data_IF_556706559443
#
_entry.id   IF_556706559443
#
_cell.length_a   1.000
_cell.length_b   1.000
_cell.length_c   1.000
_cell.angle_alpha   90.00
_cell.angle_beta   90.00
_cell.angle_gamma   90.00
#
_symmetry.space_group_name_H-M   'P 1'
#
loop_
_entity.id
_entity.type
_entity.pdbx_description
1 polymer ?
#
# COMPACT_ATOMS: atom_id res chain seq x y z
N UNK A 1 25.76 50.60 -2.26
CA UNK A 1 26.09 49.01 -1.61
C UNK A 1 25.10 48.07 -2.46
N UNK A 2 25.95 46.86 -2.80
CA UNK A 2 25.48 45.76 -3.58
C UNK A 2 24.73 44.57 -2.39
N UNK A 3 23.40 44.11 -2.45
CA UNK A 3 23.15 43.03 -1.55
C UNK A 3 23.65 42.03 -0.95
N UNK A 4 24.85 41.44 -1.98
CA UNK A 4 25.76 40.48 -1.68
C UNK A 4 26.81 41.18 -0.79
N UNK A 5 27.00 42.25 -0.20
CA UNK A 5 28.04 42.81 0.68
C UNK A 5 27.37 42.58 2.39
N UNK A 6 26.29 42.81 2.55
CA UNK A 6 25.46 42.60 3.80
C UNK A 6 25.16 40.92 4.21
N UNK A 7 25.41 39.67 3.49
CA UNK A 7 25.51 38.87 3.96
C UNK A 7 26.78 38.30 4.52
N UNK A 8 27.83 38.70 3.84
CA UNK A 8 29.38 38.45 4.27
C UNK A 8 29.93 38.69 5.53
N UNK A 9 28.98 40.27 6.15
CA UNK A 9 29.28 40.93 7.15
C UNK A 9 28.87 40.12 8.48
N UNK A 10 27.70 39.81 8.47
CA UNK A 10 26.83 38.80 9.51
C UNK A 10 27.46 37.18 10.13
N UNK A 11 28.15 36.26 9.20
CA UNK A 11 28.72 35.90 9.67
C UNK A 11 29.95 35.80 10.48
N UNK A 12 31.07 36.68 10.92
CA UNK A 12 31.70 37.37 11.20
C UNK A 12 31.21 37.66 12.68
N UNK A 13 30.70 38.41 12.87
CA UNK A 13 30.56 38.97 14.20
C UNK A 13 29.66 38.08 15.56
N UNK A 14 29.46 36.50 15.26
CA UNK A 14 28.88 35.66 16.35
C UNK A 14 29.79 34.86 16.93
N UNK A 15 31.26 34.78 16.98
CA UNK A 15 32.14 34.66 17.46
C UNK A 15 32.89 35.31 18.92
N UNK A 16 32.34 35.81 19.97
CA UNK A 16 33.16 35.85 21.25
C UNK A 16 32.18 36.77 22.27
N UNK A 17 31.16 36.06 22.97
CA UNK A 17 31.16 36.18 24.17
C UNK A 17 30.62 35.11 24.69
N UNK A 18 31.29 34.52 25.47
CA UNK A 18 31.15 33.59 26.49
C UNK A 18 30.24 33.60 27.30
N UNK A 19 29.05 33.21 28.14
CA UNK A 19 28.70 32.94 29.27
C UNK A 19 28.32 31.04 29.80
N UNK A 20 28.80 30.77 30.34
CA UNK A 20 28.38 29.25 30.69
C UNK A 20 27.08 29.61 31.57
N UNK A 21 25.99 29.22 30.75
CA UNK A 21 25.50 28.40 31.31
C UNK A 21 24.73 26.93 31.94
N UNK A 22 25.16 26.22 32.63
CA UNK A 22 24.87 24.82 32.44
C UNK A 22 23.35 24.51 32.37
N UNK A 23 23.08 23.75 31.09
CA UNK A 23 22.25 23.11 30.62
C UNK A 23 22.58 21.61 30.33
N UNK A 24 22.12 20.79 31.24
CA UNK A 24 22.44 19.44 31.19
C UNK A 24 22.98 18.84 29.61
N UNK A 25 23.44 17.89 30.08
CA UNK A 25 24.27 16.69 28.99
C UNK A 25 23.25 15.95 28.26
N UNK A 26 22.30 16.22 28.43
CA UNK A 26 21.17 15.52 27.09
C UNK A 26 20.80 16.32 25.86
N UNK A 27 21.31 17.15 25.45
CA UNK A 27 20.68 18.06 24.70
C UNK A 27 21.74 17.91 23.50
N UNK A 28 22.85 17.37 23.31
CA UNK A 28 24.17 17.17 22.15
C UNK A 28 23.63 15.93 21.51
N UNK A 29 22.79 14.85 21.98
CA UNK A 29 23.14 13.60 20.79
C UNK A 29 21.48 13.22 20.70
N UNK A 30 20.72 13.50 20.27
CA UNK A 30 19.85 13.34 18.96
C UNK A 30 20.60 13.04 18.20
N UNK A 31 20.98 11.81 17.69
CA UNK A 31 21.27 11.02 16.61
C UNK A 31 20.12 11.48 15.73
N UNK A 32 20.57 12.24 14.57
CA UNK A 32 20.05 12.50 13.87
C UNK A 32 20.38 11.05 12.52
N UNK A 33 20.03 10.27 12.71
CA UNK A 33 19.92 8.88 11.92
C UNK A 33 19.55 9.44 10.80
N UNK A 34 20.27 9.52 9.46
CA UNK A 34 20.07 10.08 8.26
C UNK A 34 18.85 8.79 7.68
N UNK A 35 18.04 9.30 7.75
CA UNK A 35 16.67 8.36 7.49
C UNK A 35 17.15 7.61 5.89
N UNK A 36 17.46 6.37 6.11
CA UNK A 36 17.94 5.62 4.99
C UNK A 36 16.40 5.17 4.11
N UNK A 37 16.63 5.71 3.07
CA UNK A 37 15.77 5.69 2.32
C UNK A 37 15.62 4.00 1.37
N UNK A 38 14.75 3.37 1.87
CA UNK A 38 14.85 1.91 1.32
C UNK A 38 13.65 2.11 0.20
N UNK A 39 13.53 1.17 -0.61
CA UNK A 39 12.81 0.64 -1.61
C UNK A 39 11.59 -0.07 -1.23
N UNK A 40 11.97 -0.81 -0.41
CA UNK A 40 10.97 -2.16 0.53
C UNK A 40 11.63 -2.61 1.58
N UNK A 41 10.49 -2.13 2.36
CA UNK A 41 10.59 -2.81 3.89
C UNK A 41 10.08 -4.62 4.04
N UNK A 42 10.84 -5.59 4.41
CA UNK A 42 10.30 -7.08 4.98
C UNK A 42 10.39 -6.84 6.04
N UNK A 43 9.08 -7.10 6.99
CA UNK A 43 8.93 -7.61 8.09
C UNK A 43 8.35 -9.11 8.44
N UNK A 44 8.88 -9.91 9.22
CA UNK A 44 8.57 -11.43 9.57
C UNK A 44 8.75 -11.40 11.25
N UNK A 45 7.80 -12.23 11.85
CA UNK A 45 6.76 -12.48 12.88
C UNK A 45 6.36 -12.11 14.04
N UNK A 46 5.79 -11.06 14.08
CA UNK A 46 4.52 -9.89 14.82
C UNK A 46 3.56 -10.49 13.89
N UNK A 47 2.47 -9.63 15.13
CA UNK A 47 0.90 -9.59 14.74
C UNK A 47 1.04 -8.17 13.49
N UNK A 48 -0.15 -8.47 12.61
CA UNK A 48 -0.36 -7.19 11.61
C UNK A 48 -0.24 -5.92 12.03
N UNK A 49 -0.67 -5.18 12.82
CA UNK A 49 -0.18 -4.33 13.57
C UNK A 49 0.88 -3.80 14.02
N UNK A 50 1.66 -4.96 14.54
CA UNK A 50 2.99 -4.59 15.66
C UNK A 50 4.16 -4.55 14.31
N UNK A 51 3.96 -5.86 13.15
CA UNK A 51 4.48 -5.27 11.95
C UNK A 51 4.65 -4.34 11.08
N UNK A 52 3.57 -3.81 10.79
CA UNK A 52 2.85 -2.21 10.03
C UNK A 52 3.52 -1.16 11.22
N UNK A 53 3.88 -1.25 12.58
CA UNK A 53 4.03 0.29 13.24
C UNK A 53 5.90 0.08 12.76
N UNK A 54 6.31 -1.33 12.70
CA UNK A 54 8.16 -1.39 12.96
C UNK A 54 8.17 -1.01 11.33
N UNK A 55 7.57 -1.62 10.59
CA UNK A 55 7.75 -1.14 9.05
C UNK A 55 7.68 0.28 8.54
N UNK A 56 6.43 0.46 9.11
CA UNK A 56 6.10 2.07 8.86
C UNK A 56 7.30 3.12 9.49
N UNK A 57 7.67 2.71 10.48
CA UNK A 57 8.48 3.78 11.60
C UNK A 57 10.27 3.84 10.47
N UNK A 58 10.58 2.57 10.11
CA UNK A 58 11.62 2.47 9.48
C UNK A 58 11.36 3.22 7.96
N UNK A 59 10.32 3.71 7.47
CA UNK A 59 9.88 4.66 6.56
C UNK A 59 10.26 6.20 6.91
N UNK A 60 10.23 6.40 7.97
CA UNK A 60 10.52 7.78 8.74
C UNK A 60 8.60 8.35 9.70
N UNK A 61 7.83 7.05 9.27
CA UNK A 61 6.37 6.99 9.44
C UNK A 61 5.44 7.54 8.64
N UNK A 62 4.29 7.32 9.11
CA UNK A 62 3.19 7.98 8.10
C UNK A 62 3.52 9.41 8.20
N UNK A 63 3.49 10.22 8.81
CA UNK A 63 3.87 11.70 8.33
C UNK A 63 4.55 11.86 6.82
N UNK A 64 5.45 10.52 6.23
CA UNK A 64 6.29 10.77 5.37
C UNK A 64 5.49 10.88 4.10
N UNK A 65 3.80 10.25 4.07
CA UNK A 65 3.44 9.59 3.09
C UNK A 65 1.82 10.81 2.86
N UNK A 66 1.29 11.08 4.31
CA UNK A 66 -0.12 11.64 4.70
C UNK A 66 0.48 12.92 5.58
N UNK A 67 0.10 13.88 4.81
CA UNK A 67 0.22 15.24 5.63
C UNK A 67 -1.12 15.47 6.14
N UNK A 68 -1.43 16.62 6.91
CA UNK A 68 -1.91 17.57 8.36
C UNK A 68 -3.14 17.92 6.88
N UNK A 69 -4.24 17.85 6.93
CA UNK A 69 -5.71 18.11 6.36
C UNK A 69 -5.80 17.39 5.29
N UNK A 70 -4.99 16.36 4.67
CA UNK A 70 -5.32 15.26 3.61
C UNK A 70 -7.22 14.46 3.66
N UNK A 71 -7.37 14.44 2.57
CA UNK A 71 -7.95 12.85 2.35
C UNK A 71 -7.31 11.51 1.56
N UNK A 72 -7.74 10.74 2.98
CA UNK A 72 -6.59 9.55 2.64
C UNK A 72 -7.92 8.25 1.76
N UNK A 73 -7.63 7.59 0.86
CA UNK A 73 -8.05 6.40 0.67
C UNK A 73 -7.54 5.05 0.49
N UNK A 74 -8.12 4.30 1.54
CA UNK A 74 -7.11 3.05 2.16
C UNK A 74 -8.01 2.02 1.27
N UNK A 75 -7.48 1.25 0.15
CA UNK A 75 -7.87 0.29 -0.42
C UNK A 75 -7.07 -1.03 -0.33
N UNK A 76 -8.41 -1.74 1.03
CA UNK A 76 -7.49 -3.33 0.91
C UNK A 76 -8.66 -4.35 0.16
N UNK A 77 -8.24 -5.50 0.05
CA UNK A 77 -8.54 -6.57 -0.70
C UNK A 77 -10.45 -6.69 0.13
N UNK A 78 -11.35 -6.74 -0.32
CA UNK A 78 -12.89 -6.93 0.26
C UNK A 78 -13.79 -7.50 -0.66
N UNK A 79 -12.60 -8.65 -1.45
CA UNK A 79 -13.08 -9.38 -2.22
C UNK A 79 -14.61 -10.23 -2.31
N UNK A 80 -15.19 -10.67 -1.18
CA UNK A 80 -15.24 -12.59 -0.74
C UNK A 80 -15.88 -12.41 0.43
N UNK A 81 -16.81 -12.68 0.87
CA UNK A 81 -17.45 -13.40 1.63
C UNK A 81 -16.98 -14.45 2.51
N UNK A 82 -16.34 -14.23 3.18
CA UNK A 82 -15.23 -15.27 3.75
C UNK A 82 -14.84 -14.55 5.45
N UNK A 83 -15.05 -15.14 6.52
CA UNK A 83 -14.41 -14.51 7.82
C UNK A 83 -12.67 -14.61 7.51
N UNK A 84 -12.06 -13.72 8.51
CA UNK A 84 -11.00 -13.29 8.30
C UNK A 84 -9.82 -14.36 8.16
N UNK A 85 -10.35 -15.90 9.01
CA UNK A 85 -8.87 -16.79 8.91
C UNK A 85 -9.42 -17.89 7.70
N UNK A 86 -9.90 -17.95 6.49
CA UNK A 86 -9.95 -17.82 5.34
C UNK A 86 -8.99 -17.21 4.79
N UNK A 87 -8.46 -16.23 4.65
CA UNK A 87 -7.26 -15.40 4.06
C UNK A 87 -8.22 -15.22 2.88
N UNK A 88 -9.09 -14.93 2.55
CA UNK A 88 -9.75 -14.26 1.43
C UNK A 88 -9.65 -13.09 1.26
N UNK A 89 -9.83 -11.95 2.59
CA UNK A 89 -9.30 -10.44 2.25
C UNK A 89 -8.47 -10.26 2.89
N UNK A 90 -8.18 -8.85 3.00
CA UNK A 90 -6.94 -8.34 3.80
C UNK A 90 -7.67 -8.43 5.01
N UNK A 91 -6.11 -8.72 6.18
CA UNK A 91 -6.38 -8.39 7.60
C UNK A 91 -6.88 -7.79 8.20
N UNK A 92 -7.97 -7.08 8.96
CA UNK A 92 -8.79 -6.15 9.20
C UNK A 92 -8.10 -5.45 10.82
N UNK A 93 -7.22 -5.95 11.35
CA UNK A 93 -6.41 -5.87 12.28
C UNK A 93 -5.63 -4.97 11.80
N UNK A 94 -4.73 -5.17 10.48
CA UNK A 94 -3.26 -4.23 9.40
C UNK A 94 -4.66 -3.18 9.12
N UNK A 95 -5.65 -3.34 8.56
CA UNK A 95 -6.52 -2.14 7.77
C UNK A 95 -6.81 -1.07 9.16
N UNK A 96 -7.36 -1.72 10.48
CA UNK A 96 -7.19 -0.92 11.18
C UNK A 96 -6.26 0.17 11.55
N UNK A 97 -5.37 -0.39 11.54
CA UNK A 97 -3.84 0.20 12.26
C UNK A 97 -2.78 0.83 11.28
N UNK A 98 -3.29 1.12 9.99
CA UNK A 98 -3.35 2.02 8.61
C UNK A 98 -3.98 2.94 9.03
N UNK A 99 -5.05 2.77 9.26
CA UNK A 99 -6.61 4.11 9.13
C UNK A 99 -6.02 4.76 10.24
N UNK A 100 -5.38 4.28 11.72
CA UNK A 100 -4.95 4.89 12.83
C UNK A 100 -3.91 6.07 12.57
N UNK A 101 -2.53 5.49 11.93
CA UNK A 101 -1.29 5.93 11.20
C UNK A 101 -1.79 7.22 10.62
N UNK A 102 -2.77 7.05 10.20
CA UNK A 102 -3.13 8.12 8.80
C UNK A 102 -3.98 9.51 9.76
N UNK A 103 -4.82 9.09 10.62
CA UNK A 103 -5.42 10.00 11.80
C UNK A 103 -3.70 10.48 12.38
N UNK A 104 -3.15 10.03 13.33
CA UNK A 104 -2.07 10.56 13.92
C UNK A 104 -1.00 11.22 13.10
N UNK A 105 -1.07 11.04 11.58
CA UNK A 105 -0.31 11.79 10.87
C UNK A 105 -0.95 13.11 10.58
N UNK A 106 -2.54 13.24 10.57
CA UNK A 106 -3.19 14.52 10.69
C UNK A 106 -4.31 14.52 9.58
N UNK A 107 -4.46 13.31 8.74
CA UNK A 107 -5.66 13.44 7.73
C UNK A 107 -7.07 13.68 8.70
N UNK A 108 -7.64 14.55 7.67
CA UNK A 108 -9.03 14.79 8.11
C UNK A 108 -9.90 14.19 7.61
N UNK A 109 -9.97 12.73 6.92
CA UNK A 109 -11.17 11.83 6.33
C UNK A 109 -9.99 10.91 5.98
N UNK A 110 -10.38 9.82 6.34
CA UNK A 110 -9.52 8.32 6.03
C UNK A 110 -11.11 7.60 5.68
N UNK A 111 -11.17 7.17 3.36
CA UNK A 111 -11.92 6.49 3.73
C UNK A 111 -11.22 5.00 3.05
N UNK A 112 -12.40 3.79 3.33
CA UNK A 112 -12.29 2.96 2.81
C UNK A 112 -13.49 2.16 1.91
N UNK A 113 -12.91 1.03 0.63
CA UNK A 113 -14.01 0.66 -0.32
C UNK A 113 -12.89 -0.64 -0.80
N UNK A 114 -13.76 -1.21 -1.56
CA UNK A 114 -13.21 -2.32 -2.47
C UNK A 114 -14.46 -2.73 -3.48
N UNK A 115 -14.64 -2.96 -4.66
CA UNK A 115 -15.54 -3.41 -5.68
C UNK A 115 -15.55 -5.30 -5.58
N UNK A 116 -16.32 -5.85 -4.47
CA UNK A 116 -16.47 -6.94 -4.40
C UNK A 116 -16.96 -8.00 -5.25
N UNK A 117 -16.66 -9.70 -5.41
CA UNK A 117 -16.99 -10.49 -6.09
C UNK A 117 -18.40 -11.01 -5.41
N UNK A 118 -18.41 -11.55 -4.38
CA UNK A 118 -19.70 -11.89 -4.13
C UNK A 118 -21.09 -9.94 -3.18
N UNK A 119 -21.64 -10.83 -2.50
CA UNK A 119 -22.76 -9.70 -2.02
C UNK A 119 -21.54 -8.57 -1.22
N UNK A 120 -21.94 -7.16 -1.62
CA UNK A 120 -20.88 -6.20 -0.65
C UNK A 120 -21.13 -6.44 0.88
N UNK A 121 -22.38 -6.29 1.29
CA UNK A 121 -22.82 -6.07 2.72
C UNK A 121 -22.29 -7.35 3.54
N UNK A 122 -22.39 -8.49 2.83
CA UNK A 122 -21.51 -9.69 3.26
C UNK A 122 -20.03 -9.91 3.45
N UNK A 123 -19.51 -9.25 2.42
CA UNK A 123 -18.01 -9.19 1.80
C UNK A 123 -17.52 -8.10 3.35
N UNK A 124 -18.32 -6.97 3.11
CA UNK A 124 -17.59 -6.20 4.65
C UNK A 124 -17.76 -6.58 5.56
N UNK A 125 -19.17 -7.18 6.35
CA UNK A 125 -19.38 -7.24 7.39
C UNK A 125 -18.91 -8.60 8.02
N UNK A 126 -18.40 -10.01 6.77
CA UNK A 126 -18.21 -11.10 7.14
C UNK A 126 -16.71 -10.79 7.57
N UNK A 127 -15.85 -10.11 6.59
CA UNK A 127 -14.48 -9.27 6.51
C UNK A 127 -13.78 -9.07 7.51
N UNK A 128 -14.55 -8.59 8.89
CA UNK A 128 -14.50 -7.61 9.74
C UNK A 128 -13.94 -6.25 9.66
N UNK A 129 -13.74 -6.02 8.21
CA UNK A 129 -12.93 -4.77 7.93
C UNK A 129 -14.09 -3.84 7.71
N UNK A 130 -15.29 -3.90 7.56
CA UNK A 130 -16.09 -2.53 8.29
C UNK A 130 -16.07 -2.04 9.71
N UNK A 131 -16.15 -3.32 10.65
CA UNK A 131 -16.22 -2.83 11.83
C UNK A 131 -14.37 -2.20 12.07
N UNK A 132 -13.79 -2.78 11.47
CA UNK A 132 -12.15 -2.29 11.91
C UNK A 132 -11.64 -1.03 11.22
N UNK A 133 -12.45 -0.68 10.23
CA UNK A 133 -12.80 0.68 9.56
C UNK A 133 -13.38 1.85 10.38
N UNK A 134 -14.49 1.23 10.67
CA UNK A 134 -15.41 1.76 11.84
C UNK A 134 -14.67 2.60 13.19
N UNK A 135 -13.93 1.21 13.55
CA UNK A 135 -13.36 1.28 15.27
C UNK A 135 -12.11 2.36 14.98
N UNK A 136 -11.82 2.27 13.80
CA UNK A 136 -10.15 3.14 13.35
C UNK A 136 -11.06 4.91 12.87
N UNK A 137 -11.91 5.00 12.91
CA UNK A 137 -12.33 6.17 13.00
C UNK A 137 -12.49 6.50 11.47
N UNK A 138 -12.36 5.83 10.62
CA UNK A 138 -12.61 5.83 9.06
C UNK A 138 -13.72 5.77 8.34
N UNK A 139 -14.06 5.78 7.31
CA UNK A 139 -15.54 6.16 6.88
C UNK A 139 -15.77 4.76 5.94
N UNK A 140 -16.34 3.79 5.58
CA UNK A 140 -16.35 2.44 4.58
C UNK A 140 -17.53 2.85 4.03
N UNK A 141 -17.46 2.87 2.34
CA UNK A 141 -18.41 2.94 1.44
C UNK A 141 -17.96 2.28 0.56
N UNK A 142 -19.27 2.22 -0.47
CA UNK A 142 -19.65 1.05 -1.05
C UNK A 142 -19.16 0.67 -2.42
N UNK A 143 -18.74 0.43 -3.09
CA UNK A 143 -17.87 -0.36 -4.46
C UNK A 143 -18.80 -0.76 -5.51
N UNK A 144 -20.53 -0.61 -4.78
CA UNK A 144 -21.57 -1.41 -5.81
C UNK A 144 -21.84 -1.07 -6.94
N UNK A 145 -21.79 -0.09 -6.87
CA UNK A 145 -22.92 0.62 -7.78
C UNK A 145 -22.28 1.66 -8.29
N UNK A 146 -22.77 1.39 -10.15
CA UNK A 146 -21.85 2.01 -11.44
C UNK A 146 -22.06 3.69 -10.64
N UNK A 147 -23.01 3.96 -10.04
CA UNK A 147 -23.01 6.13 -9.84
C UNK A 147 -22.00 5.95 -8.87
N UNK A 148 -20.93 5.40 -8.57
CA UNK A 148 -19.36 5.74 -8.00
C UNK A 148 -18.42 6.11 -8.44
N UNK A 149 -18.66 5.70 -9.73
CA UNK A 149 -17.12 5.43 -10.84
C UNK A 149 -17.62 6.73 -12.15
N UNK A 150 -16.52 7.02 -12.56
CA UNK A 150 -16.58 8.27 -13.51
C UNK A 150 -15.44 7.61 -14.64
N UNK A 151 -15.71 7.87 -15.51
CA UNK A 151 -15.05 7.36 -17.07
C UNK A 151 -13.37 8.61 -16.48
N UNK A 152 -12.44 7.70 -17.03
CA UNK A 152 -11.06 7.95 -16.91
C UNK A 152 -10.14 7.56 -18.39
N UNK A 153 -9.74 8.55 -19.07
CA UNK A 153 -8.57 8.48 -19.71
C UNK A 153 -7.06 8.23 -19.88
N UNK A 154 -6.18 7.41 -20.29
CA UNK A 154 -4.89 7.67 -19.57
C UNK A 154 -3.90 7.01 -20.85
N UNK A 155 -2.51 7.55 -21.50
CA UNK A 155 -2.07 7.25 -22.48
C UNK A 155 -1.21 5.79 -22.14
N UNK A 156 -0.65 5.45 -22.87
CA UNK A 156 0.48 4.36 -22.92
C UNK A 156 0.08 2.96 -22.39
N UNK A 157 -1.29 2.55 -22.07
CA UNK A 157 -1.69 1.52 -21.93
C UNK A 157 -2.12 0.56 -23.44
N UNK A 158 -1.68 -0.91 -23.69
CA UNK A 158 -1.38 -1.44 -24.76
C UNK A 158 -2.62 -2.03 -24.90
N UNK A 159 -3.85 -2.55 -23.99
CA UNK A 159 -4.86 -3.29 -23.65
C UNK A 159 -5.95 -2.31 -22.83
N UNK A 160 -6.08 -1.73 -22.17
CA UNK A 160 -6.65 -0.64 -21.73
C UNK A 160 -6.43 0.87 -21.60
N UNK A 161 -6.86 2.18 -22.43
CA UNK A 161 -6.70 3.11 -21.89
C UNK A 161 -8.02 3.85 -21.42
N UNK A 162 -8.68 3.12 -21.20
CA UNK A 162 -10.02 4.04 -20.37
C UNK A 162 -10.32 3.20 -19.50
N UNK A 163 -10.95 3.63 -18.15
CA UNK A 163 -11.80 2.78 -17.30
C UNK A 163 -12.51 3.56 -16.60
N UNK A 164 -13.90 3.38 -16.01
CA UNK A 164 -14.69 3.93 -15.19
C UNK A 164 -14.18 3.38 -13.76
N UNK A 165 -13.61 4.52 -13.17
CA UNK A 165 -12.94 4.55 -11.75
C UNK A 165 -13.42 5.00 -10.57
N UNK A 166 -13.50 4.90 -9.76
CA UNK A 166 -14.36 4.82 -8.11
C UNK A 166 -13.94 6.25 -7.90
N UNK A 167 -14.63 6.99 -7.65
CA UNK A 167 -15.01 8.53 -7.08
C UNK A 167 -13.81 9.25 -6.19
N UNK A 168 -13.96 8.37 -5.56
CA UNK A 168 -12.97 8.31 -3.99
C UNK A 168 -11.54 8.22 -4.42
N UNK A 169 -10.87 8.30 -5.75
CA UNK A 169 -9.90 7.47 -5.97
C UNK A 169 -9.08 9.13 -6.67
N UNK A 170 -10.46 9.11 -7.72
CA UNK A 170 -9.85 10.44 -8.28
C UNK A 170 -10.14 12.09 -6.96
N UNK A 171 -10.92 11.81 -6.06
CA UNK A 171 -10.86 13.05 -5.21
C UNK A 171 -9.60 12.79 -3.93
N UNK A 172 -9.46 11.77 -3.66
CA UNK A 172 -8.18 11.52 -2.57
C UNK A 172 -7.68 12.21 -2.96
N UNK A 173 -6.10 12.73 -1.85
CA UNK A 173 -4.89 13.32 -1.95
C UNK A 173 -4.06 12.26 -1.96
N UNK A 174 -4.53 11.27 -1.12
CA UNK A 174 -3.39 10.03 -0.70
C UNK A 174 -3.73 8.79 -0.99
N UNK A 175 -2.96 7.72 -2.09
CA UNK A 175 -3.74 6.31 -2.04
C UNK A 175 -3.15 5.47 -1.53
N UNK A 176 -3.82 4.35 -0.81
CA UNK A 176 -3.02 2.91 0.31
C UNK A 176 -3.34 2.31 -0.51
N UNK A 177 -2.72 1.31 -0.61
CA UNK A 177 -3.16 0.41 -1.45
C UNK A 177 -2.84 -1.17 -0.38
N UNK A 178 -3.48 -2.13 -0.27
CA UNK A 178 -3.52 -2.71 0.84
C UNK A 178 -3.90 -4.39 0.08
N UNK A 179 -3.10 -4.69 -0.79
CA UNK A 179 -3.40 -6.25 -0.65
C UNK A 179 -3.59 -7.05 0.11
N UNK A 180 -3.90 -8.25 -0.31
CA UNK A 180 -3.77 -9.67 0.67
C UNK A 180 -2.87 -10.60 -0.45
N UNK A 181 -1.90 -11.27 -0.01
CA UNK A 181 -0.88 -12.11 -0.76
C UNK A 181 -2.01 -13.15 -1.20
N UNK A 182 -2.28 -14.12 -2.16
CA UNK A 182 -3.03 -14.79 -2.22
C UNK A 182 -2.74 -15.71 -3.88
N UNK A 183 -3.29 -16.95 -3.69
CA UNK A 183 -3.35 -17.59 -5.04
C UNK A 183 -4.18 -16.80 -5.78
N UNK A 184 -4.36 -17.11 -7.23
CA UNK A 184 -5.33 -16.68 -7.82
C UNK A 184 -5.15 -17.47 -9.34
N UNK A 185 -6.46 -18.18 -9.70
CA UNK A 185 -6.57 -19.22 -10.88
C UNK A 185 -6.40 -18.61 -11.91
N UNK A 186 -6.81 -16.87 -12.31
CA UNK A 186 -6.62 -16.94 -13.97
C UNK A 186 -5.20 -15.56 -13.54
N UNK A 187 -4.61 -15.05 -12.36
CA UNK A 187 -3.68 -14.42 -12.85
C UNK A 187 -2.40 -14.82 -12.00
N UNK A 188 -2.73 -16.37 -11.77
CA UNK A 188 -1.34 -16.60 -11.05
C UNK A 188 -1.43 -15.93 -9.20
N UNK A 189 -1.70 -15.33 -9.12
CA UNK A 189 -1.35 -14.21 -7.83
C UNK A 189 -2.34 -13.63 -7.70
N UNK A 190 -2.87 -12.41 -6.28
CA UNK A 190 -3.40 -11.72 -6.04
C UNK A 190 -2.71 -10.53 -5.04
N UNK A 191 -1.95 -9.77 -5.75
CA UNK A 191 -0.93 -9.12 -4.78
C UNK A 191 -1.40 -7.34 -5.42
N UNK A 192 -0.29 -6.14 -5.41
CA UNK A 192 -0.86 -5.02 -5.48
C UNK A 192 -1.41 -4.48 -6.52
N UNK A 193 -0.74 -5.23 -7.55
CA UNK A 193 -1.65 -4.56 -9.06
C UNK A 193 -2.39 -4.65 -9.17
N UNK A 194 -2.88 -6.19 -9.23
CA UNK A 194 -3.85 -7.38 -9.30
C UNK A 194 -5.50 -6.56 -8.59
N UNK A 195 -4.91 -5.74 -7.00
CA UNK A 195 -5.76 -5.56 -6.35
C UNK A 195 -6.42 -4.28 -6.57
N UNK A 196 -5.92 -3.25 -7.79
CA UNK A 196 -6.10 -2.23 -8.50
C UNK A 196 -7.78 -2.63 -9.13
N UNK A 197 -7.75 -4.17 -9.54
CA UNK A 197 -9.00 -4.29 -10.21
C UNK A 197 -10.30 -3.81 -9.30
N UNK A 198 -9.97 -3.66 -7.77
CA UNK A 198 -11.30 -3.15 -7.06
C UNK A 198 -11.69 -1.81 -7.04
N UNK A 199 -10.90 -1.00 -7.68
CA UNK A 199 -11.06 0.18 -7.53
C UNK A 199 -12.13 0.90 -9.41
N UNK A 200 -12.01 -0.45 -9.96
CA UNK A 200 -12.30 -0.31 -11.64
C UNK A 200 -14.01 -0.90 -11.30
N UNK A 201 -14.73 -0.54 -12.25
CA UNK A 201 -16.15 -0.71 -12.52
C UNK A 201 -16.10 -1.96 -13.33
N UNK A 202 -15.77 -2.16 -14.58
CA UNK A 202 -16.05 -3.10 -15.46
C UNK A 202 -14.35 -4.06 -15.72
N UNK A 203 -14.58 -4.61 -14.40
CA UNK A 203 -13.38 -5.50 -14.48
C UNK A 203 -13.65 -6.94 -15.12
N UNK A 204 -15.08 -7.21 -15.86
CA UNK A 204 -14.68 -8.18 -16.86
C UNK A 204 -14.18 -8.22 -18.24
N UNK A 205 -14.32 -7.18 -18.73
CA UNK A 205 -13.51 -6.76 -19.52
C UNK A 205 -12.23 -7.38 -19.40
N UNK A 206 -11.49 -6.71 -18.34
CA UNK A 206 -9.75 -7.40 -18.42
C UNK A 206 -9.81 -8.79 -18.08
N UNK A 207 -10.32 -9.85 -17.51
CA UNK A 207 -10.55 -11.10 -17.68
C UNK A 207 -10.80 -11.15 -19.19
N UNK A 208 -11.25 -10.72 -19.93
CA UNK A 208 -11.84 -11.43 -21.22
C UNK A 208 -10.75 -10.73 -22.09
N UNK A 209 -10.15 -9.45 -22.16
CA UNK A 209 -9.28 -8.98 -22.66
C UNK A 209 -7.69 -9.43 -22.43
N UNK A 210 -6.69 -10.20 -22.48
CA UNK A 210 -5.28 -10.03 -22.15
C UNK A 210 -5.33 -9.66 -20.57
N UNK A 211 -6.18 -10.16 -19.56
CA UNK A 211 -5.95 -9.87 -17.92
C UNK A 211 -4.80 -9.67 -17.59
N UNK A 212 -3.28 -10.19 -17.67
CA UNK A 212 -2.26 -10.21 -17.38
C UNK A 212 -1.68 -8.58 -17.86
N UNK A 213 -2.23 -8.18 -19.26
CA UNK A 213 -2.09 -6.69 -19.78
C UNK A 213 -2.19 -5.67 -19.55
N UNK A 214 -4.09 -5.96 -19.04
CA UNK A 214 -4.45 -5.15 -18.36
C UNK A 214 -4.64 -4.64 -16.90
N UNK A 215 -3.75 -5.75 -16.20
CA UNK A 215 -3.62 -5.22 -14.77
C UNK A 215 -2.18 -4.65 -15.24
N UNK A 216 -1.03 -4.75 -16.17
CA UNK A 216 -0.15 -4.04 -16.24
C UNK A 216 -0.14 -2.55 -16.42
N UNK A 217 -0.92 -2.52 -17.08
CA UNK A 217 -1.41 -1.04 -17.71
C UNK A 217 -2.35 -0.18 -17.05
N UNK A 218 -3.14 -0.56 -16.30
CA UNK A 218 -4.02 -0.12 -15.21
C UNK A 218 -2.78 1.00 -14.24
N UNK A 219 -1.22 0.82 -13.46
CA UNK A 219 -0.49 1.93 -12.64
C UNK A 219 -0.14 2.89 -13.66
N UNK A 220 -0.50 2.60 -15.20
CA UNK A 220 0.04 4.43 -15.75
C UNK A 220 -0.93 4.97 -15.48
N UNK A 221 -2.30 5.06 -15.17
CA UNK A 221 -3.17 5.81 -14.71
C UNK A 221 -2.86 6.85 -13.12
N UNK A 222 -3.09 6.01 -12.11
CA UNK A 222 -2.74 6.54 -10.93
C UNK A 222 -1.91 4.42 -10.17
N UNK A 223 -0.09 5.39 -9.74
CA UNK A 223 0.07 4.68 -8.77
C UNK A 223 -0.10 5.09 -7.27
N UNK A 224 -0.51 4.07 -6.28
CA UNK A 224 -0.97 4.17 -5.19
C UNK A 224 0.57 4.58 -4.42
N UNK A 225 0.28 5.67 -3.59
CA UNK A 225 1.75 6.01 -3.11
C UNK A 225 2.36 5.34 -2.25
N UNK A 226 1.72 4.14 -1.79
CA UNK A 226 2.00 3.36 -1.06
C UNK A 226 1.23 2.21 -1.17
N UNK A 227 2.02 0.79 -1.08
CA UNK A 227 1.56 -0.47 -1.11
C UNK A 227 2.23 -1.31 0.30
N UNK A 228 0.81 -1.82 1.03
CA UNK A 228 1.64 -2.86 1.78
C UNK A 228 0.83 -4.13 1.57
N UNK A 229 2.11 -4.92 1.32
CA UNK A 229 1.02 -6.22 1.30
C UNK A 229 0.98 -6.88 2.15
N UNK A 230 -0.02 -7.40 2.69
CA UNK A 230 -0.77 -8.38 3.77
C UNK A 230 -0.51 -9.59 3.55
N UNK A 231 0.77 -10.12 4.04
CA UNK A 231 1.09 -11.48 3.94
C UNK A 231 1.04 -12.68 5.42
N UNK A 232 0.43 -12.02 6.17
CA UNK A 232 0.23 -12.76 7.73
C UNK A 232 -0.36 -14.12 7.65
N UNK A 233 -1.32 -14.19 6.77
CA UNK A 233 -1.82 -15.49 6.24
C UNK A 233 -2.49 -15.35 4.86
N UNK A 234 -1.76 -16.44 4.52
CA UNK A 234 -1.94 -16.23 2.63
C UNK A 234 -2.87 -17.34 2.34
N UNK A 235 -3.72 -17.21 1.34
CA UNK A 235 -4.20 -18.30 0.39
C UNK A 235 -3.28 -19.11 0.01
N UNK A 236 -2.67 -20.42 -0.22
CA UNK A 236 -1.96 -20.99 -0.99
C UNK A 236 -2.12 -21.79 -2.38
N UNK A 237 -3.49 -22.11 -2.19
CA UNK A 237 -3.92 -22.55 -2.96
C UNK A 237 -5.47 -22.16 -3.11
N UNK A 238 -6.71 -22.81 -4.37
CA UNK A 238 -7.76 -22.67 -4.63
C UNK A 238 -8.22 -21.12 -4.35
N UNK A 239 -7.42 -20.49 -4.24
CA UNK A 239 -7.97 -18.66 -4.86
C UNK A 239 -8.46 -18.45 -5.95
N UNK A 240 -8.81 -17.27 -6.09
CA UNK A 240 -8.86 -15.83 -4.83
C UNK A 240 -9.94 -16.53 -3.90
N UNK A 241 -10.72 -16.84 -3.49
CA UNK A 241 -11.72 -17.08 -2.33
C UNK A 241 -11.22 -18.26 -1.27
N UNK A 242 -10.80 -19.11 -1.96
CA UNK A 242 -10.81 -20.76 -1.27
C UNK A 242 -11.67 -21.51 -1.21
N UNK A 243 -11.23 -22.98 -0.68
CA UNK A 243 -12.23 -24.09 -0.27
C UNK A 243 -12.13 -24.13 0.94
N UNK A 244 -11.24 -24.33 1.55
CA UNK A 244 -11.18 -24.65 3.39
C UNK A 244 -10.01 -24.28 3.61
N UNK A 245 -10.07 -24.03 5.37
CA UNK A 245 -8.78 -23.67 5.81
C UNK A 245 -7.23 -24.21 5.57
N UNK A 246 -7.95 -25.57 5.43
CA UNK A 246 -6.17 -26.46 4.53
C UNK A 246 -5.85 -25.57 3.34
N UNK A 247 -6.62 -24.55 2.70
CA UNK A 247 -5.50 -23.67 1.47
C UNK A 247 -5.02 -22.89 2.20
N UNK A 248 -4.93 -22.11 3.68
CA UNK A 248 -4.74 -21.08 4.58
C UNK A 248 -3.06 -21.46 4.66
N UNK A 249 -1.87 -20.32 4.71
CA UNK A 249 -0.39 -21.09 5.05
C UNK A 249 -0.43 -19.54 6.30
N UNK A 250 -0.09 -19.29 7.50
CA UNK A 250 0.51 -18.58 8.26
C UNK A 250 2.21 -18.34 8.01
N UNK A 251 2.36 -17.41 7.66
CA UNK A 251 3.79 -16.76 7.27
C UNK A 251 3.76 -15.79 8.28
N UNK A 252 3.35 -14.72 8.86
CA UNK A 252 3.65 -13.59 9.72
C UNK A 252 4.60 -12.86 9.04
N UNK A 253 4.33 -12.56 8.06
CA UNK A 253 4.86 -11.49 6.86
C UNK A 253 4.11 -10.38 6.68
N UNK A 254 5.05 -9.15 6.34
CA UNK A 254 4.58 -7.88 5.50
C UNK A 254 5.49 -7.59 4.51
N UNK A 255 4.97 -6.31 3.34
CA UNK A 255 5.77 -6.24 2.67
C UNK A 255 5.28 -4.44 2.54
N UNK A 256 6.56 -3.63 2.41
CA UNK A 256 5.82 -2.26 1.87
C UNK A 256 6.70 -1.41 1.20
N UNK A 257 6.52 -1.06 0.30
CA UNK A 257 7.53 -0.54 -1.15
C UNK A 257 6.17 0.81 -1.63
N UNK A 258 6.98 1.76 -2.13
CA UNK A 258 6.06 3.01 -2.84
C UNK A 258 6.45 1.91 -4.10
N UNK A 259 6.96 1.33 -4.54
CA UNK A 259 6.97 0.55 -6.11
C UNK A 259 6.14 -0.15 -6.02
N UNK A 260 5.22 -0.34 -6.45
CA UNK A 260 4.20 -1.32 -6.66
C UNK A 260 4.55 -2.76 -7.62
N UNK A 261 5.63 -2.73 -8.17
CA UNK A 261 5.93 -3.77 -9.09
C UNK A 261 6.95 -4.29 -8.20
N UNK A 262 8.04 -3.87 -7.56
CA UNK A 262 8.58 -4.10 -6.88
C UNK A 262 8.04 -4.84 -5.05
N UNK A 263 6.59 -4.13 -5.05
CA UNK A 263 6.26 -5.00 -4.00
C UNK A 263 5.53 -6.19 -4.28
N UNK A 264 4.79 -5.98 -5.57
CA UNK A 264 4.57 -7.41 -6.35
C UNK A 264 5.43 -8.56 -6.64
N UNK A 265 7.17 -8.57 -6.87
CA UNK A 265 8.08 -8.70 -6.92
C UNK A 265 8.65 -9.71 -5.66
N UNK A 266 8.37 -9.01 -4.55
CA UNK A 266 8.89 -9.47 -3.57
C UNK A 266 7.90 -10.68 -2.40
N UNK A 267 6.44 -10.17 -3.10
CA UNK A 267 5.46 -10.92 -2.33
C UNK A 267 5.37 -12.38 -3.19
N UNK A 268 5.82 -12.16 -4.81
CA UNK A 268 6.12 -13.68 -5.19
C UNK A 268 7.08 -14.53 -4.80
N UNK A 269 8.32 -13.86 -4.52
CA UNK A 269 9.36 -14.63 -3.87
C UNK A 269 9.05 -15.39 -2.77
N UNK A 270 8.13 -14.54 -1.87
CA UNK A 270 7.45 -14.73 -0.67
C UNK A 270 6.56 -16.29 -0.63
N UNK A 271 5.90 -16.00 -1.50
CA UNK A 271 4.94 -16.89 -1.77
C UNK A 271 5.45 -18.12 -2.52
N UNK A 272 7.08 -17.98 -2.74
CA UNK A 272 7.57 -19.21 -3.45
C UNK A 272 7.39 -19.45 -4.90
N UNK A 273 7.27 -18.20 -5.85
CA UNK A 273 7.39 -18.29 -7.21
C UNK A 273 8.62 -17.28 -7.39
N UNK A 274 9.04 -17.61 -8.38
CA UNK A 274 10.00 -16.40 -9.19
C UNK A 274 8.91 -15.37 -10.13
N UNK A 275 9.59 -14.09 -9.96
CA UNK A 275 8.39 -13.06 -10.31
C UNK A 275 8.48 -12.78 -12.04
N UNK A 276 9.22 -13.25 -12.30
CA UNK A 276 8.98 -13.42 -13.79
C UNK A 276 8.10 -14.42 -14.53
N UNK A 277 8.11 -15.20 -13.38
CA UNK A 277 7.08 -16.31 -13.83
C UNK A 277 5.32 -16.04 -14.00
N UNK A 278 5.43 -14.86 -13.39
CA UNK A 278 3.88 -14.16 -12.78
C UNK A 278 3.69 -13.12 -13.96
N UNK A 279 2.94 -13.65 -15.33
CA UNK A 279 3.28 -12.27 -16.51
C UNK A 279 2.74 -10.70 -16.09
N UNK A 280 1.75 -10.19 -15.13
CA UNK A 280 1.75 -9.27 -15.36
C UNK A 280 2.71 -8.84 -14.62
N UNK A 281 3.47 -8.99 -13.31
CA UNK A 281 4.70 -8.66 -13.28
C UNK A 281 5.58 -8.59 -14.11
N UNK A 282 6.55 -9.06 -14.60
CA UNK A 282 7.14 -9.19 -16.01
C UNK A 282 6.68 -7.58 -16.96
N UNK A 283 5.35 -8.10 -17.41
CA UNK A 283 5.47 -7.12 -18.11
C UNK A 283 5.08 -5.24 -17.59
N UNK A 284 4.88 -5.17 -16.51
CA UNK A 284 4.99 -4.06 -15.40
C UNK A 284 6.31 -3.72 -15.55
N UNK A 285 7.28 -4.71 -15.59
CA UNK A 285 9.07 -4.39 -15.30
C UNK A 285 9.62 -4.12 -16.91
N UNK A 286 9.21 -4.41 -17.89
CA UNK A 286 9.21 -4.27 -19.31
C UNK A 286 8.96 -3.08 -19.52
N UNK A 287 7.33 -2.78 -19.19
CA UNK A 287 6.98 -1.50 -19.32
C UNK A 287 7.76 -0.07 -18.50
N UNK A 288 8.31 -0.51 -17.71
CA UNK A 288 9.12 0.73 -16.62
C UNK A 288 8.52 1.44 -15.76
N UNK A 289 7.19 0.56 -15.35
CA UNK A 289 6.18 0.95 -14.48
C UNK A 289 7.02 1.06 -12.79
N UNK A 290 7.97 0.28 -12.68
CA UNK A 290 8.51 -0.05 -11.28
C UNK A 290 9.65 -1.21 -11.51
N UNK A 291 10.67 -2.24 -10.69
CA UNK A 291 11.33 -2.55 -10.78
C UNK A 291 10.99 -3.93 -10.15
N UNK A 292 11.49 -4.98 -11.11
CA UNK A 292 10.97 -6.11 -10.51
C UNK A 292 12.32 -7.16 -9.76
N UNK A 293 13.33 -6.83 -10.40
CA UNK A 293 14.95 -7.10 -9.73
C UNK A 293 15.14 -6.49 -8.53
N UNK A 294 14.66 -7.25 -7.55
CA UNK A 294 15.05 -7.12 -6.19
C UNK A 294 16.57 -7.12 -5.79
N UNK A 295 17.58 -7.65 -6.49
CA UNK A 295 18.97 -7.12 -6.02
C UNK A 295 19.29 -6.01 -6.46
N UNK A 296 18.54 -4.99 -7.08
CA UNK A 296 18.62 -3.64 -7.14
C UNK A 296 18.47 -2.84 -6.41
N UNK A 297 17.52 -3.70 -5.13
CA UNK A 297 16.73 -2.14 -4.54
C UNK A 297 17.27 -2.60 -3.22
N UNK A 298 16.97 -1.38 -2.15
CA UNK A 298 17.49 -1.33 -0.97
C UNK A 298 16.37 -1.78 -0.05
N UNK A 299 16.39 -3.08 0.02
CA UNK A 299 15.75 -3.48 1.32
C UNK A 299 15.52 -4.05 3.02
N UNK A 300 14.93 -2.93 3.21
CA UNK A 300 14.87 -3.53 4.90
C UNK A 300 14.39 -4.94 5.65
N UNK A 301 15.25 -5.40 5.96
CA UNK A 301 14.39 -6.47 6.46
C UNK A 301 14.41 -7.02 8.15
N UNK A 302 13.37 -6.72 8.71
CA UNK A 302 13.12 -6.78 9.80
C UNK A 302 12.24 -8.22 10.50
N UNK A 303 12.99 -8.82 11.78
CA UNK A 303 12.51 -9.78 12.20
C UNK A 303 12.27 -9.73 13.50
N UNK A 304 11.03 -10.04 13.73
CA UNK A 304 10.38 -9.73 15.62
C UNK A 304 10.05 -10.61 16.22
#
# INVERSE_FOLDING_TARGET
>A
MKRRDFISKSVQAGLLAGSTLAFGKDFLFEKTFAQENYDLVAVKGGEPAAMFDKAIASLGGMKNFVRKGQTVVVKPNIGWDVSPDRAGNTNPQLVKRIIEHCFDAGAKSVYAFDHTCDDWTRCYSNSEIEKAVKDAGGKIVGGNSESYYQEVSFKGGKKIQDAKVHELILQSDVFINVPILKHHSSSGLTISMKNLMGIVWDRGYWHRNNLHQCIADFPLYRKPDLNIVDAYQILKRNGPRGVSDADVVTLKSQLISTDIVAADAAAAKLFGKEPDTIPYIKIADEMKIGKMDLSKLKINRIIM
#
